data_IF_958545908169
#
_entry.id   IF_958545908169
#
_cell.length_a   1.000
_cell.length_b   1.000
_cell.length_c   1.000
_cell.angle_alpha   90.00
_cell.angle_beta   90.00
_cell.angle_gamma   90.00
#
_symmetry.space_group_name_H-M   'P 1'
#
loop_
_entity.id
_entity.type
_entity.pdbx_description
1 polymer ?
#
# COMPACT_ATOMS: atom_id res chain seq x y z
N UNK A 1 38.91 -1.40 -28.29
CA UNK A 1 37.53 -2.14 -27.53
C UNK A 1 37.88 -1.82 -25.81
N UNK A 2 36.67 -1.05 -25.00
CA UNK A 2 36.94 -0.28 -23.73
C UNK A 2 37.07 -1.42 -23.04
N UNK A 3 37.60 -1.80 -22.08
CA UNK A 3 38.10 -2.22 -21.07
C UNK A 3 38.20 -1.80 -19.79
N UNK A 4 37.56 -2.28 -18.49
CA UNK A 4 37.98 -2.04 -17.03
C UNK A 4 39.03 -3.02 -16.90
N UNK A 5 40.61 -2.49 -16.66
CA UNK A 5 41.01 -3.39 -16.67
C UNK A 5 41.84 -3.29 -14.77
N UNK A 6 41.49 -4.71 -14.40
CA UNK A 6 41.51 -5.35 -13.00
C UNK A 6 42.71 -5.39 -12.14
N UNK A 7 43.49 -5.86 -13.19
CA UNK A 7 45.13 -5.96 -12.42
C UNK A 7 45.90 -6.28 -13.84
N UNK A 8 47.08 -6.43 -13.27
CA UNK A 8 48.32 -5.89 -14.23
C UNK A 8 49.39 -6.29 -13.37
N UNK A 9 49.45 -7.30 -12.43
CA UNK A 9 50.36 -7.98 -11.02
C UNK A 9 51.27 -8.86 -12.05
N UNK A 10 51.00 -9.41 -12.71
CA UNK A 10 52.20 -10.46 -13.66
C UNK A 10 52.42 -9.80 -14.77
N UNK A 11 53.91 -9.83 -15.49
CA UNK A 11 54.49 -9.57 -16.54
C UNK A 11 53.57 -10.25 -17.79
N UNK A 12 53.14 -9.60 -18.77
CA UNK A 12 52.67 -9.81 -19.57
C UNK A 12 51.11 -10.65 -19.43
N UNK A 13 50.36 -10.54 -18.38
CA UNK A 13 49.41 -10.65 -18.15
C UNK A 13 48.52 -9.28 -17.57
N UNK A 14 46.82 -9.42 -18.71
CA UNK A 14 46.06 -8.44 -17.94
C UNK A 14 44.65 -8.68 -17.83
N UNK A 15 43.99 -8.48 -16.52
CA UNK A 15 42.95 -9.10 -16.37
C UNK A 15 41.94 -7.93 -16.48
N UNK A 16 40.82 -7.73 -16.88
CA UNK A 16 40.06 -7.01 -17.08
C UNK A 16 38.52 -7.09 -16.86
N UNK A 17 37.49 -6.32 -17.45
CA UNK A 17 36.11 -6.62 -17.75
C UNK A 17 35.82 -5.81 -19.21
N UNK A 18 34.68 -6.85 -19.79
CA UNK A 18 34.57 -6.19 -21.31
C UNK A 18 33.04 -6.69 -21.42
N UNK A 19 32.71 -6.25 -22.54
CA UNK A 19 30.86 -6.39 -23.08
C UNK A 19 30.80 -8.12 -23.02
N UNK A 20 31.68 -8.96 -22.96
CA UNK A 20 30.86 -10.44 -23.12
C UNK A 20 31.54 -10.80 -21.97
N UNK A 21 32.37 -10.21 -20.92
CA UNK A 21 32.82 -10.71 -19.50
C UNK A 21 34.14 -10.18 -18.46
N UNK A 22 34.50 -11.10 -18.20
CA UNK A 22 35.89 -11.53 -17.68
C UNK A 22 36.65 -11.80 -18.78
N UNK A 23 37.73 -10.66 -19.05
CA UNK A 23 38.90 -11.31 -19.65
C UNK A 23 40.42 -11.41 -19.16
N UNK A 24 40.97 -12.40 -19.46
CA UNK A 24 42.45 -12.46 -19.41
C UNK A 24 43.15 -12.95 -20.69
N UNK A 25 44.11 -11.48 -21.16
CA UNK A 25 44.71 -12.03 -21.80
C UNK A 25 46.39 -11.32 -21.07
N UNK A 26 47.17 -12.58 -21.84
CA UNK A 26 48.61 -13.18 -22.09
C UNK A 26 49.28 -12.96 -23.48
N UNK A 27 49.70 -11.79 -22.98
CA UNK A 27 51.17 -11.85 -24.14
C UNK A 27 52.54 -12.63 -23.83
N UNK A 28 52.24 -13.72 -24.77
CA UNK A 28 53.20 -14.58 -25.06
C UNK A 28 55.09 -13.96 -25.22
N UNK A 29 55.34 -13.92 -24.25
CA UNK A 29 56.73 -13.12 -24.64
C UNK A 29 57.50 -13.75 -26.03
N UNK A 30 57.42 -12.67 -26.77
CA UNK A 30 58.11 -13.10 -28.01
C UNK A 30 59.40 -13.08 -27.81
N UNK A 31 60.47 -13.80 -28.47
CA UNK A 31 61.86 -14.39 -28.28
C UNK A 31 62.20 -13.12 -28.47
N UNK A 32 62.74 -12.48 -27.83
CA UNK A 32 63.41 -11.02 -27.49
C UNK A 32 64.89 -11.29 -28.47
N UNK A 33 64.80 -10.88 -29.72
CA UNK A 33 65.67 -10.70 -30.66
C UNK A 33 66.24 -9.53 -30.37
N UNK A 34 67.88 -9.75 -29.40
CA UNK A 34 68.37 -8.96 -28.09
C UNK A 34 68.91 -7.55 -29.02
N UNK A 35 68.15 -6.54 -29.99
CA UNK A 35 68.90 -5.66 -30.93
C UNK A 35 68.83 -4.17 -29.70
N UNK A 36 70.29 -3.73 -29.18
CA UNK A 36 70.08 -2.64 -28.16
C UNK A 36 70.32 -2.03 -29.48
N UNK A 37 69.01 -1.13 -28.79
CA UNK A 37 68.89 0.45 -29.78
C UNK A 37 68.97 1.61 -28.62
N UNK A 38 70.39 1.96 -28.71
CA UNK A 38 71.02 3.29 -28.17
C UNK A 38 70.63 4.68 -28.68
N UNK A 39 69.97 5.10 -28.49
CA UNK A 39 69.32 6.11 -30.04
C UNK A 39 68.25 7.33 -28.66
N UNK A 40 69.43 8.25 -28.03
CA UNK A 40 68.72 9.36 -27.05
C UNK A 40 68.01 10.75 -28.45
N UNK A 41 67.26 10.94 -28.04
CA UNK A 41 67.27 11.98 -28.62
C UNK A 41 66.31 12.86 -28.10
N UNK A 42 66.28 14.03 -27.23
CA UNK A 42 65.73 15.26 -26.82
C UNK A 42 64.61 15.85 -27.35
N UNK A 43 63.59 15.74 -26.79
CA UNK A 43 62.55 17.10 -27.46
C UNK A 43 61.82 18.11 -26.06
N UNK A 44 62.23 19.46 -27.30
CA UNK A 44 62.01 20.56 -26.14
C UNK A 44 60.74 20.90 -25.81
N UNK A 45 60.38 22.01 -24.97
CA UNK A 45 59.06 22.72 -24.41
C UNK A 45 58.93 23.74 -25.52
N UNK A 46 57.38 24.11 -26.04
CA UNK A 46 57.27 25.31 -26.38
C UNK A 46 56.05 25.60 -25.96
N UNK A 47 55.90 26.53 -25.24
CA UNK A 47 54.54 27.33 -24.38
C UNK A 47 54.16 28.19 -25.90
N UNK A 48 52.61 28.34 -25.63
CA UNK A 48 52.07 29.77 -25.51
C UNK A 48 50.65 29.99 -26.74
N UNK A 49 49.63 30.14 -26.59
CA UNK A 49 48.89 31.18 -27.09
C UNK A 49 47.69 31.28 -27.69
N UNK A 50 46.49 31.48 -27.48
CA UNK A 50 45.09 32.05 -27.23
C UNK A 50 44.24 32.14 -28.42
N UNK A 51 43.04 31.99 -28.72
CA UNK A 51 41.76 33.00 -28.84
C UNK A 51 41.18 32.94 -30.39
N UNK A 52 40.16 32.47 -30.84
CA UNK A 52 39.31 33.33 -31.09
C UNK A 52 38.12 32.33 -31.10
N UNK A 53 36.75 33.04 -30.99
CA UNK A 53 35.58 32.78 -30.87
C UNK A 53 34.63 32.82 -32.44
N UNK A 54 33.81 32.34 -32.80
CA UNK A 54 32.44 32.11 -33.33
C UNK A 54 31.73 31.31 -33.99
N UNK A 55 30.33 31.08 -33.31
CA UNK A 55 29.47 30.87 -34.32
C UNK A 55 28.94 30.93 -35.88
N UNK A 56 28.28 30.89 -36.31
CA UNK A 56 26.54 30.67 -36.48
C UNK A 56 25.89 29.34 -36.67
N UNK A 57 24.99 29.84 -36.66
CA UNK A 57 23.66 28.56 -37.06
C UNK A 57 23.54 28.34 -38.33
N UNK A 58 22.97 27.04 -39.09
CA UNK A 58 21.63 27.39 -39.73
C UNK A 58 21.47 26.12 -40.36
N UNK A 59 20.26 26.06 -40.38
CA UNK A 59 19.23 24.41 -41.08
C UNK A 59 19.69 23.99 -42.44
N UNK A 60 19.00 22.34 -42.59
CA UNK A 60 19.11 21.85 -43.88
C UNK A 60 19.24 20.54 -43.68
N UNK A 61 18.18 19.92 -43.58
CA UNK A 61 17.62 18.32 -43.65
C UNK A 61 17.03 18.47 -45.18
N UNK A 62 17.61 17.80 -46.19
CA UNK A 62 17.36 17.17 -47.47
C UNK A 62 16.69 15.52 -47.08
N UNK A 63 15.84 15.19 -47.66
CA UNK A 63 15.43 13.59 -48.41
C UNK A 63 15.94 13.95 -49.24
N UNK A 64 16.68 12.29 -49.45
CA UNK A 64 16.72 11.78 -50.62
C UNK A 64 16.54 10.36 -50.87
N UNK A 65 15.75 9.95 -51.22
CA UNK A 65 15.67 8.76 -52.64
C UNK A 65 16.02 8.55 -53.31
N UNK A 66 16.58 7.38 -53.21
CA UNK A 66 17.76 6.66 -54.02
C UNK A 66 17.98 5.09 -54.22
N UNK A 67 16.88 4.17 -54.34
CA UNK A 67 17.28 2.83 -54.66
C UNK A 67 18.15 2.86 -56.48
N UNK A 68 19.66 2.19 -56.61
CA UNK A 68 19.84 2.01 -58.01
C UNK A 68 20.19 0.61 -57.64
N UNK A 69 19.96 -0.24 -58.68
CA UNK A 69 20.17 -1.25 -58.97
C UNK A 69 21.73 -1.64 -59.98
N UNK A 70 22.45 -2.55 -59.93
CA UNK A 70 23.02 -2.95 -61.40
C UNK A 70 24.32 -2.53 -61.44
N UNK A 71 25.61 -3.02 -61.77
CA UNK A 71 25.63 -4.79 -62.28
C UNK A 71 27.53 -4.74 -61.94
N UNK A 72 27.89 -6.43 -61.81
CA UNK A 72 29.03 -6.60 -62.79
C UNK A 72 30.02 -7.29 -61.61
N UNK A 73 30.67 -8.31 -61.84
CA UNK A 73 31.33 -9.48 -61.47
C UNK A 73 32.35 -8.77 -62.13
N UNK A 74 33.79 -8.36 -61.21
CA UNK A 74 35.37 -8.58 -62.44
C UNK A 74 35.65 -9.87 -62.08
N UNK A 75 36.85 -10.24 -62.99
CA UNK A 75 37.19 -11.61 -63.35
C UNK A 75 38.23 -11.84 -62.18
N UNK A 76 38.63 -12.92 -61.79
CA UNK A 76 39.78 -13.53 -61.58
C UNK A 76 41.31 -12.98 -62.20
N UNK A 77 42.10 -12.60 -61.21
CA UNK A 77 43.77 -12.73 -61.22
C UNK A 77 44.52 -12.42 -60.39
N UNK A 78 45.31 -13.65 -60.64
CA UNK A 78 46.32 -13.42 -60.17
C UNK A 78 46.82 -14.14 -58.95
N UNK A 79 47.65 -15.32 -58.84
CA UNK A 79 48.56 -16.21 -57.82
C UNK A 79 49.03 -14.91 -57.17
N UNK A 80 49.94 -14.62 -56.02
CA UNK A 80 50.54 -14.68 -55.03
C UNK A 80 51.56 -15.29 -55.31
N UNK A 81 52.91 -15.14 -55.28
CA UNK A 81 53.92 -16.13 -55.44
C UNK A 81 54.39 -16.49 -53.16
N UNK A 82 54.58 -17.87 -53.29
CA UNK A 82 55.60 -17.87 -51.97
C UNK A 82 56.31 -16.86 -51.37
N UNK A 83 56.35 -16.48 -50.54
CA UNK A 83 56.73 -15.43 -49.85
C UNK A 83 57.42 -16.49 -48.61
N UNK A 84 58.41 -15.78 -48.38
CA UNK A 84 58.98 -16.91 -46.74
C UNK A 84 58.10 -16.48 -45.64
N UNK A 85 58.24 -17.63 -45.16
CA UNK A 85 57.28 -17.62 -43.57
C UNK A 85 58.12 -16.88 -42.58
N UNK A 86 57.75 -15.35 -42.18
CA UNK A 86 58.44 -14.96 -41.03
C UNK A 86 57.49 -15.53 -40.04
N UNK A 87 58.21 -15.53 -38.92
CA UNK A 87 58.03 -16.00 -37.60
C UNK A 87 56.50 -15.79 -37.42
N UNK A 88 55.45 -16.23 -37.09
CA UNK A 88 53.90 -15.82 -36.60
C UNK A 88 54.47 -14.28 -35.39
N UNK A 89 53.45 -13.39 -35.37
CA UNK A 89 53.65 -12.26 -35.02
C UNK A 89 53.22 -12.92 -33.35
N UNK A 90 54.00 -12.35 -32.33
CA UNK A 90 53.60 -12.69 -31.18
C UNK A 90 52.20 -12.99 -30.46
N UNK A 91 51.68 -14.33 -30.31
CA UNK A 91 50.07 -13.96 -30.12
C UNK A 91 49.77 -13.90 -28.94
N UNK A 92 48.62 -13.51 -29.22
CA UNK A 92 48.17 -12.80 -27.91
C UNK A 92 46.85 -13.89 -27.41
N UNK A 93 47.37 -14.77 -26.41
CA UNK A 93 46.26 -15.26 -25.90
C UNK A 93 45.07 -14.59 -24.80
N UNK A 94 44.20 -15.36 -25.51
CA UNK A 94 42.74 -14.47 -25.12
C UNK A 94 42.08 -15.54 -24.04
N UNK A 95 41.94 -15.75 -22.70
CA UNK A 95 40.79 -16.15 -22.34
C UNK A 95 39.65 -15.23 -21.76
N UNK A 96 38.44 -15.37 -22.06
CA UNK A 96 37.30 -14.88 -21.68
C UNK A 96 36.17 -15.67 -20.57
N UNK A 97 35.95 -15.58 -19.46
CA UNK A 97 34.83 -15.97 -18.70
C UNK A 97 33.51 -15.20 -19.39
N UNK A 98 33.04 -15.85 -20.12
CA UNK A 98 31.26 -14.89 -20.27
C UNK A 98 30.88 -14.74 -19.27
N UNK A 99 29.45 -13.83 -19.52
CA UNK A 99 28.09 -13.38 -18.81
C UNK A 99 27.06 -14.59 -18.95
N UNK A 100 27.42 -15.08 -17.91
CA UNK A 100 25.80 -16.45 -17.19
C UNK A 100 25.18 -15.86 -16.51
N UNK A 101 23.98 -16.98 -16.41
CA UNK A 101 22.74 -16.79 -15.53
C UNK A 101 23.42 -16.95 -14.56
N UNK A 102 23.16 -16.22 -13.45
CA UNK A 102 23.52 -17.03 -12.11
C UNK A 102 23.50 -17.87 -11.16
N UNK A 103 22.59 -18.96 -11.58
CA UNK A 103 22.29 -20.25 -10.77
C UNK A 103 22.83 -20.17 -9.36
N UNK A 104 22.48 -19.14 -8.48
CA UNK A 104 22.62 -19.18 -7.41
C UNK A 104 24.26 -18.80 -6.79
N UNK A 105 25.56 -18.35 -7.86
CA UNK A 105 26.70 -17.79 -7.73
C UNK A 105 25.97 -16.14 -7.42
N UNK A 106 27.25 -15.58 -6.53
CA UNK A 106 26.89 -13.80 -6.78
C UNK A 106 25.85 -13.87 -5.15
N UNK A 107 26.19 -14.60 -4.36
CA UNK A 107 25.27 -14.11 -3.33
C UNK A 107 26.38 -13.57 -2.25
N UNK A 108 27.53 -12.77 -2.39
CA UNK A 108 28.15 -11.43 -2.50
C UNK A 108 27.67 -10.43 -2.22
N UNK A 109 26.91 -10.68 -3.66
CA UNK A 109 26.55 -9.09 -4.10
C UNK A 109 25.54 -8.45 -3.65
N UNK A 110 24.68 -9.50 -2.80
CA UNK A 110 23.58 -8.36 -1.99
C UNK A 110 23.87 -7.87 -0.85
N UNK A 111 24.81 -8.22 -0.48
CA UNK A 111 25.47 -7.83 0.63
C UNK A 111 25.41 -6.07 0.57
N UNK A 112 25.30 -5.09 1.49
CA UNK A 112 24.84 -3.92 2.00
C UNK A 112 24.06 -3.07 0.55
N UNK A 113 23.36 -3.86 0.05
CA UNK A 113 21.63 -3.72 -0.56
C UNK A 113 20.89 -3.45 0.08
N UNK A 114 19.43 -2.22 0.04
CA UNK A 114 18.62 -2.50 0.40
C UNK A 114 17.41 -1.41 -0.40
N UNK A 115 16.72 -2.61 -1.16
CA UNK A 115 16.60 -3.16 -1.57
C UNK A 115 17.26 -4.61 -1.65
N UNK A 116 16.83 -6.04 -2.04
CA UNK A 116 17.78 -6.86 -2.07
C UNK A 116 18.09 -6.86 -3.79
N UNK A 117 19.09 -6.60 -4.55
CA UNK A 117 18.89 -6.93 -6.05
C UNK A 117 18.79 -7.83 -6.79
N UNK A 118 18.35 -7.55 -8.03
CA UNK A 118 17.98 -8.84 -8.96
C UNK A 118 19.50 -8.68 -9.41
N UNK A 119 20.26 -9.96 -9.29
CA UNK A 119 21.56 -10.24 -9.92
C UNK A 119 21.04 -10.95 -11.49
N UNK A 120 21.48 -9.92 -12.61
CA UNK A 120 21.11 -10.28 -13.61
C UNK A 120 22.46 -11.49 -14.46
N UNK A 121 23.30 -11.42 -14.19
CA UNK A 121 24.48 -12.06 -14.93
C UNK A 121 25.69 -12.02 -13.70
N UNK A 122 26.31 -13.11 -14.34
CA UNK A 122 27.80 -13.94 -13.40
C UNK A 122 29.22 -13.86 -14.39
N UNK A 123 29.89 -13.48 -13.80
CA UNK A 123 30.85 -14.24 -14.71
C UNK A 123 32.08 -14.36 -13.69
N UNK A 124 33.29 -15.57 -14.06
CA UNK A 124 34.18 -16.05 -12.88
C UNK A 124 35.11 -16.38 -14.11
N UNK A 125 36.07 -15.84 -13.26
CA UNK A 125 37.72 -16.40 -14.15
C UNK A 125 38.98 -16.19 -13.27
N UNK A 126 39.13 -17.91 -12.81
CA UNK A 126 40.38 -18.19 -11.76
C UNK A 126 39.87 -17.78 -10.10
N UNK A 127 40.71 -16.42 -9.67
CA UNK A 127 39.92 -15.72 -8.52
C UNK A 127 38.69 -14.57 -8.81
N UNK A 128 39.05 -14.21 -9.71
CA UNK A 128 38.03 -12.59 -10.09
C UNK A 128 36.89 -13.52 -10.18
N UNK A 129 35.40 -12.94 -9.80
CA UNK A 129 34.12 -12.63 -9.70
C UNK A 129 33.32 -11.35 -10.12
N UNK A 130 32.70 -11.22 -10.88
CA UNK A 130 32.33 -9.99 -11.40
C UNK A 130 30.78 -9.96 -11.36
N UNK A 131 29.65 -9.55 -10.93
CA UNK A 131 28.12 -9.42 -11.00
C UNK A 131 27.49 -8.10 -11.55
N UNK A 132 26.66 -8.39 -12.23
CA UNK A 132 26.12 -7.42 -12.65
C UNK A 132 24.28 -7.05 -11.66
N UNK A 133 24.40 -6.21 -11.12
CA UNK A 133 23.33 -6.49 -10.11
C UNK A 133 22.32 -4.78 -10.45
N UNK A 134 21.15 -5.36 -9.85
CA UNK A 134 20.17 -4.23 -9.91
C UNK A 134 19.01 -4.13 -9.28
N UNK A 135 18.62 -2.86 -9.42
CA UNK A 135 16.96 -2.78 -8.74
C UNK A 135 15.78 -1.97 -9.94
N UNK A 136 15.48 -2.81 -10.17
CA UNK A 136 14.51 -1.30 -11.72
C UNK A 136 15.74 -1.08 -12.37
N UNK A 137 15.95 0.17 -12.93
CA UNK A 137 16.88 1.19 -13.43
C UNK A 137 18.27 1.44 -13.02
N UNK A 138 18.23 0.80 -11.63
CA UNK A 138 19.18 1.52 -10.77
C UNK A 138 20.21 0.34 -10.80
N UNK A 139 21.68 0.36 -11.32
CA UNK A 139 22.51 -1.02 -11.69
C UNK A 139 23.63 -0.37 -11.02
N UNK A 140 24.54 -1.65 -10.71
CA UNK A 140 25.77 -1.86 -10.73
C UNK A 140 26.67 -2.60 -11.03
N UNK A 141 28.07 -2.76 -11.57
CA UNK A 141 28.97 -3.52 -11.37
C UNK A 141 29.56 -4.02 -10.47
N UNK A 142 29.67 -4.99 -9.70
CA UNK A 142 30.67 -5.43 -8.55
C UNK A 142 31.43 -6.76 -8.96
N UNK A 143 32.75 -6.08 -8.54
CA UNK A 143 34.09 -6.67 -9.12
C UNK A 143 34.64 -7.36 -8.06
N UNK A 144 34.91 -8.38 -7.88
CA UNK A 144 35.65 -9.22 -6.55
C UNK A 144 36.49 -10.12 -6.80
N UNK A 145 37.83 -10.09 -6.21
CA UNK A 145 39.08 -11.20 -6.09
C UNK A 145 39.05 -11.95 -5.39
N UNK A 146 38.61 -13.20 -5.44
CA UNK A 146 38.37 -14.23 -4.01
C UNK A 146 37.71 -13.73 -2.92
N UNK A 147 37.88 -14.04 -1.83
CA UNK A 147 37.03 -13.33 -0.54
C UNK A 147 37.11 -12.33 -0.55
N UNK A 148 37.45 -10.97 -1.10
CA UNK A 148 37.88 -9.69 -0.68
C UNK A 148 37.02 -9.17 -0.71
N UNK A 149 36.95 -7.91 -0.70
CA UNK A 149 35.95 -6.80 -0.42
C UNK A 149 35.49 -6.22 -2.01
N UNK A 150 34.14 -6.53 -2.23
CA UNK A 150 33.78 -5.95 -3.66
C UNK A 150 34.37 -4.59 -4.09
N UNK A 151 34.45 -3.92 -5.07
CA UNK A 151 34.55 -3.42 -6.26
C UNK A 151 33.39 -3.04 -7.04
N UNK A 152 32.85 -1.55 -6.85
CA UNK A 152 31.37 -1.84 -6.96
C UNK A 152 31.45 -0.18 -8.28
N UNK A 153 31.14 -0.37 -8.97
CA UNK A 153 31.33 0.13 -10.43
C UNK A 153 29.77 0.66 -10.67
N UNK A 154 29.56 2.26 -10.73
CA UNK A 154 28.27 2.35 -11.16
C UNK A 154 27.80 2.22 -12.71
N UNK A 155 26.60 1.46 -13.14
CA UNK A 155 25.93 1.70 -14.87
C UNK A 155 25.11 2.39 -15.13
N UNK A 156 24.15 2.99 -14.24
CA UNK A 156 22.72 3.86 -13.69
C UNK A 156 22.61 4.10 -12.78
N UNK A 157 22.17 5.24 -12.31
CA UNK A 157 21.52 5.87 -10.96
C UNK A 157 19.99 6.21 -11.28
N UNK A 158 19.66 5.24 -10.84
CA UNK A 158 17.59 5.75 -10.44
C UNK A 158 17.66 5.33 -8.88
N UNK A 159 17.29 7.02 -8.68
CA UNK A 159 16.88 6.70 -6.97
C UNK A 159 15.25 6.08 -6.76
N UNK A 160 14.57 6.99 -7.99
CA UNK A 160 12.95 6.42 -8.38
C UNK A 160 12.95 4.66 -8.31
N UNK A 161 13.70 3.87 -8.99
CA UNK A 161 13.61 2.78 -8.69
C UNK A 161 14.30 2.17 -7.86
N UNK A 162 15.40 2.55 -6.49
CA UNK A 162 15.50 2.36 -5.63
C UNK A 162 14.43 2.01 -4.70
N UNK A 163 13.95 3.50 -4.77
CA UNK A 163 12.23 3.92 -3.57
C UNK A 163 11.50 2.80 -4.20
N UNK A 164 10.73 2.69 -5.30
CA UNK A 164 10.07 1.85 -5.94
C UNK A 164 10.81 -0.21 -5.05
N UNK A 165 11.54 -0.25 -5.76
CA UNK A 165 12.29 -1.52 -5.08
C UNK A 165 11.87 -1.58 -4.06
N UNK A 166 12.19 -0.13 -3.06
CA UNK A 166 12.10 -0.79 -1.69
C UNK A 166 10.37 -0.66 -1.08
N UNK A 167 9.49 -0.05 -1.53
CA UNK A 167 7.82 -0.12 -1.53
C UNK A 167 7.28 -1.55 -2.06
N UNK A 168 8.02 -2.27 -2.91
CA UNK A 168 8.04 -3.21 -3.37
C UNK A 168 7.97 -4.39 -2.61
N UNK A 169 9.66 -4.44 -2.35
CA UNK A 169 10.24 -5.52 -1.00
C UNK A 169 9.31 -5.67 -0.18
N UNK A 170 8.74 -4.67 0.73
CA UNK A 170 8.56 -4.39 1.85
C UNK A 170 6.47 -4.67 1.58
N UNK A 171 6.01 -4.33 0.53
CA UNK A 171 4.66 -4.90 0.11
C UNK A 171 4.53 -5.77 -0.35
N UNK A 172 4.52 -6.39 -1.12
CA UNK A 172 4.76 -7.64 -2.47
C UNK A 172 5.56 -8.50 -1.84
N UNK A 173 6.50 -8.67 -2.23
CA UNK A 173 7.98 -9.92 -2.62
C UNK A 173 9.49 -8.94 -2.63
N UNK A 174 9.85 -9.95 -2.04
CA UNK A 174 11.39 -9.66 -2.59
C UNK A 174 11.88 -9.34 -4.32
N UNK A 175 12.55 -8.18 -4.47
CA UNK A 175 12.90 -7.71 -5.74
C UNK A 175 11.48 -7.24 -6.75
N UNK A 176 10.40 -7.25 -6.19
CA UNK A 176 9.38 -6.72 -7.24
C UNK A 176 9.34 -4.87 -6.73
N UNK A 177 8.70 -4.37 -7.98
CA UNK A 177 9.39 -2.73 -7.81
C UNK A 177 7.86 -2.51 -7.84
N UNK A 178 7.18 -1.26 -7.07
CA UNK A 178 6.29 -0.95 -6.82
C UNK A 178 5.63 0.46 -7.82
N UNK A 179 4.52 0.39 -8.37
CA UNK A 179 4.06 1.77 -8.42
C UNK A 179 2.84 2.29 -8.08
N UNK A 180 3.12 2.93 -6.73
CA UNK A 180 1.82 3.68 -6.29
C UNK A 180 1.13 4.51 -6.59
N UNK A 181 -0.03 4.42 -6.75
CA UNK A 181 -1.13 5.20 -7.49
C UNK A 181 -2.14 5.98 -6.09
N UNK A 182 -2.12 5.58 -4.90
CA UNK A 182 -2.79 6.54 -3.86
C UNK A 182 -2.25 5.91 -2.43
N UNK A 183 -1.80 6.22 -1.81
CA UNK A 183 -1.42 5.88 -0.31
C UNK A 183 -2.14 6.27 0.79
N UNK A 184 -2.51 5.75 2.31
CA UNK A 184 -3.26 6.19 2.92
C UNK A 184 -2.21 6.03 3.96
N UNK A 185 -1.84 7.18 4.80
CA UNK A 185 -1.01 7.72 5.97
C UNK A 185 -1.43 6.76 6.86
N UNK A 186 -0.50 5.94 7.96
CA UNK A 186 -0.63 5.82 9.32
C UNK A 186 -0.74 7.01 10.51
N UNK A 187 -0.16 7.67 10.02
CA UNK A 187 -0.32 9.06 11.11
C UNK A 187 -1.91 10.04 11.04
N UNK A 188 -1.72 9.64 9.40
CA UNK A 188 -3.42 11.03 9.16
C UNK A 188 -4.44 10.28 9.18
N UNK A 189 -4.65 8.88 9.34
CA UNK A 189 -6.28 8.27 9.83
C UNK A 189 -6.62 8.88 10.51
N UNK A 190 -7.98 8.73 10.60
CA UNK A 190 -8.86 9.38 11.21
C UNK A 190 -10.18 7.68 11.56
N UNK A 191 -9.66 7.41 12.93
CA UNK A 191 -10.25 5.83 13.34
C UNK A 191 -12.02 6.40 13.30
N UNK A 192 -12.54 5.13 13.66
CA UNK A 192 -14.53 5.13 13.86
C UNK A 192 -14.00 5.28 15.38
N UNK A 193 -15.28 6.14 16.03
CA UNK A 193 -15.25 6.88 17.25
C UNK A 193 -16.56 5.92 17.63
N UNK A 194 -16.14 5.42 18.87
CA UNK A 194 -17.21 4.89 19.61
C UNK A 194 -17.70 5.67 20.98
N UNK A 195 -19.25 6.53 21.03
CA UNK A 195 -19.50 6.85 22.28
C UNK A 195 -19.56 6.13 23.22
N UNK A 196 -18.76 7.27 24.48
CA UNK A 196 -19.06 6.60 25.67
C UNK A 196 -17.72 5.25 26.22
N UNK A 197 -17.29 5.00 25.56
CA UNK A 197 -16.09 3.59 25.07
C UNK A 197 -14.62 4.10 24.79
N UNK A 198 -13.55 3.68 25.91
CA UNK A 198 -12.10 3.86 25.84
C UNK A 198 -11.64 2.65 25.00
N UNK A 199 -10.46 3.28 23.90
CA UNK A 199 -9.91 2.80 22.64
C UNK A 199 -9.14 2.08 23.81
N UNK A 200 -8.65 0.69 23.96
CA UNK A 200 -7.76 0.15 24.74
C UNK A 200 -7.08 -0.34 23.89
N UNK A 201 -7.20 -0.87 22.74
CA UNK A 201 -5.97 -1.47 21.62
C UNK A 201 -6.04 -1.03 20.12
N UNK A 202 -4.99 -0.62 19.34
CA UNK A 202 -5.14 -0.19 18.00
C UNK A 202 -3.94 -1.33 17.14
N UNK A 203 -4.33 -2.08 16.09
CA UNK A 203 -3.50 -2.45 15.09
C UNK A 203 -3.89 -1.92 13.74
N UNK A 204 -2.82 -1.46 12.96
CA UNK A 204 -3.32 -0.69 11.47
C UNK A 204 -2.26 -1.86 10.85
N UNK A 205 -2.64 -2.52 9.63
CA UNK A 205 -1.78 -3.09 8.81
C UNK A 205 -2.23 -2.38 7.50
N UNK A 206 -1.12 -2.54 6.56
CA UNK A 206 -1.25 -1.92 4.99
C UNK A 206 -2.51 -3.10 4.71
N UNK A 207 -3.56 -2.34 3.23
CA UNK A 207 -4.05 -3.09 3.11
C UNK A 207 -3.65 -2.43 1.46
N UNK A 208 -3.25 -3.49 0.44
CA UNK A 208 -2.76 -3.63 -0.85
C UNK A 208 -4.09 -3.91 -2.11
N UNK A 209 -3.88 -2.54 -3.03
CA UNK A 209 -4.83 -3.33 -4.04
C UNK A 209 -4.12 -3.37 -4.95
N UNK A 210 -3.82 -4.20 -5.74
CA UNK A 210 -3.22 -4.64 -7.45
C UNK A 210 -3.79 -3.66 -8.36
N UNK A 211 -3.26 -3.28 -9.25
CA UNK A 211 -3.93 -2.78 -10.25
C UNK A 211 -4.85 -1.37 -10.24
N UNK A 212 -4.92 -0.73 -9.68
CA UNK A 212 -6.04 0.51 -9.20
C UNK A 212 -5.58 1.95 -10.47
N UNK A 213 -7.00 2.21 -10.68
CA UNK A 213 -6.42 3.64 -11.36
C UNK A 213 -5.89 4.45 -10.79
N UNK A 214 -5.39 5.48 -11.73
CA UNK A 214 -4.83 6.67 -10.95
C UNK A 214 -3.26 6.94 -11.34
N UNK A 215 -3.04 8.26 -11.11
CA UNK A 215 -1.37 9.01 -11.67
C UNK A 215 -0.42 8.11 -10.46
N UNK A 216 0.86 7.39 -10.67
CA UNK A 216 1.62 7.37 -10.08
C UNK A 216 2.16 8.31 -9.18
N UNK A 217 2.42 8.24 -7.62
CA UNK A 217 2.50 9.19 -6.88
C UNK A 217 4.03 9.19 -7.01
N UNK A 218 4.65 10.03 -6.62
CA UNK A 218 6.32 10.49 -6.73
C UNK A 218 6.69 9.49 -5.72
N UNK A 219 8.29 8.17 -5.75
CA UNK A 219 8.28 7.31 -4.99
C UNK A 219 9.15 7.75 -3.91
N UNK A 220 9.19 8.73 -3.64
CA UNK A 220 10.63 9.07 -2.05
C UNK A 220 9.59 9.61 -0.92
N UNK A 221 8.44 9.97 -1.61
CA UNK A 221 6.81 10.36 -0.99
C UNK A 221 6.40 9.40 -0.09
N UNK A 222 5.80 8.26 -0.78
CA UNK A 222 5.84 7.05 -0.73
C UNK A 222 6.06 6.04 0.11
N UNK A 223 7.51 6.26 -0.08
CA UNK A 223 8.71 5.52 0.85
C UNK A 223 8.23 5.83 2.07
N UNK A 224 8.83 7.39 2.45
CA UNK A 224 8.06 7.61 4.22
C UNK A 224 7.09 7.21 4.60
N UNK A 225 5.76 6.73 4.38
CA UNK A 225 4.75 6.25 4.09
C UNK A 225 4.91 5.32 4.76
N UNK A 226 5.34 3.79 4.25
CA UNK A 226 5.43 2.52 3.90
C UNK A 226 6.47 2.29 4.80
N UNK A 227 7.70 2.22 4.59
CA UNK A 227 8.89 2.23 5.52
C UNK A 227 9.41 3.00 5.80
N UNK A 228 10.30 3.08 7.07
CA UNK A 228 11.30 3.98 7.77
C UNK A 228 12.74 3.48 7.25
N UNK A 229 12.91 2.22 6.39
CA UNK A 229 13.92 2.44 6.37
C UNK A 229 14.85 2.80 4.84
N UNK A 230 15.87 3.86 4.74
CA UNK A 230 16.26 4.05 3.66
C UNK A 230 16.94 3.00 2.48
N UNK A 231 16.11 3.35 1.20
CA UNK A 231 17.12 2.81 0.31
C UNK A 231 18.65 2.55 -0.34
N UNK A 232 19.25 1.92 -0.35
CA UNK A 232 20.84 1.97 -0.42
C UNK A 232 21.11 0.87 -1.56
N UNK A 233 22.30 1.43 -1.69
CA UNK A 233 22.76 0.25 -2.61
C UNK A 233 24.73 0.68 -2.21
N UNK A 234 25.84 -0.25 -2.73
CA UNK A 234 26.96 -0.05 -1.99
C UNK A 234 27.56 0.95 -2.80
N UNK A 235 28.40 1.61 -2.00
CA UNK A 235 29.09 2.79 -2.71
C UNK A 235 29.61 2.46 -3.75
N UNK A 236 29.48 3.25 -5.40
CA UNK A 236 30.38 3.26 -6.58
C UNK A 236 30.93 4.02 -6.92
N UNK A 237 32.38 4.34 -6.47
CA UNK A 237 33.11 5.77 -6.86
C UNK A 237 33.55 5.53 -8.24
N UNK A 238 33.71 4.80 -8.74
CA UNK A 238 34.34 4.35 -9.56
C UNK A 238 33.01 4.32 -11.13
N UNK A 239 33.93 5.29 -12.05
CA UNK A 239 33.07 4.87 -13.14
C UNK A 239 33.66 4.47 -14.33
N UNK A 240 32.77 3.77 -15.32
CA UNK A 240 33.06 2.90 -16.19
C UNK A 240 33.43 3.56 -17.71
N UNK A 241 34.14 2.83 -18.73
CA UNK A 241 34.24 3.34 -19.47
C UNK A 241 32.95 3.22 -20.65
N UNK A 242 32.10 4.42 -21.54
CA UNK A 242 31.84 4.64 -21.68
C UNK A 242 30.91 3.66 -22.86
N UNK A 243 31.76 2.54 -23.56
CA UNK A 243 31.12 1.80 -24.48
C UNK A 243 31.20 0.64 -23.80
N UNK A 244 31.72 0.51 -22.43
CA UNK A 244 31.41 -0.77 -21.53
C UNK A 244 29.86 -0.10 -20.79
N UNK A 245 29.97 0.95 -20.34
CA UNK A 245 28.90 1.24 -19.81
C UNK A 245 27.37 0.59 -20.86
N UNK A 246 27.34 1.41 -21.94
CA UNK A 246 26.48 0.87 -22.99
C UNK A 246 26.49 -0.25 -23.61
N UNK A 247 27.26 -1.23 -23.37
CA UNK A 247 27.14 -2.54 -23.64
C UNK A 247 26.35 -3.11 -22.57
N UNK A 248 27.15 -3.25 -21.28
CA UNK A 248 25.83 -3.70 -19.84
C UNK A 248 24.79 -3.00 -20.40
N UNK A 249 24.18 -2.44 -20.62
CA UNK A 249 23.18 -1.53 -20.47
C UNK A 249 22.20 -1.94 -21.69
N UNK A 250 22.54 -2.34 -22.29
CA UNK A 250 22.03 -3.37 -23.13
C UNK A 250 21.91 -4.61 -22.97
N UNK A 251 22.78 -5.40 -22.29
CA UNK A 251 22.12 -6.51 -21.82
C UNK A 251 21.32 -6.45 -20.58
N UNK A 252 21.60 -5.48 -19.74
CA UNK A 252 20.02 -5.25 -18.97
C UNK A 252 19.13 -4.93 -19.32
N UNK A 253 18.84 -4.09 -20.26
CA UNK A 253 17.81 -3.95 -21.12
C UNK A 253 17.01 -5.54 -21.56
N UNK A 254 17.72 -6.56 -21.75
CA UNK A 254 17.49 -8.32 -22.35
C UNK A 254 16.39 -8.69 -21.57
N UNK A 255 16.78 -8.23 -20.52
CA UNK A 255 15.35 -8.72 -19.03
C UNK A 255 14.56 -7.41 -18.45
N UNK A 256 13.28 -7.20 -19.10
CA UNK A 256 12.82 -6.30 -18.72
C UNK A 256 12.34 -6.23 -16.97
N UNK A 257 12.46 -5.47 -16.39
CA UNK A 257 11.88 -5.43 -14.93
C UNK A 257 10.37 -5.16 -15.03
N UNK A 258 9.54 -6.02 -14.27
CA UNK A 258 8.37 -6.35 -14.16
C UNK A 258 8.30 -5.20 -12.97
N UNK A 259 7.20 -4.13 -13.17
CA UNK A 259 6.53 -2.80 -12.08
C UNK A 259 5.23 -3.33 -11.83
N UNK A 260 4.57 -2.94 -10.99
CA UNK A 260 3.49 -3.81 -10.60
C UNK A 260 2.47 -2.30 -9.57
N UNK A 261 1.70 -1.94 -10.63
CA UNK A 261 0.92 -0.48 -10.01
C UNK A 261 -0.07 -1.20 -9.03
N UNK A 262 0.39 -0.77 -7.87
CA UNK A 262 -0.52 -0.77 -6.23
C UNK A 262 -1.29 0.73 -6.08
N UNK A 263 -2.06 0.44 -4.92
CA UNK A 263 -2.67 1.55 -4.11
C UNK A 263 -2.81 0.99 -2.74
N UNK A 264 -2.53 1.67 -1.49
CA UNK A 264 -1.93 1.24 -0.16
C UNK A 264 -2.90 1.82 0.91
N UNK A 265 -4.01 1.31 0.85
CA UNK A 265 -5.49 1.47 1.85
C UNK A 265 -4.53 1.02 3.79
N UNK A 266 -5.36 1.03 4.47
CA UNK A 266 -5.38 0.57 5.86
C UNK A 266 -6.24 -0.44 6.35
N UNK A 267 -6.26 -1.80 7.20
CA UNK A 267 -6.77 -2.49 7.57
C UNK A 267 -6.83 -2.21 9.08
N UNK A 268 -7.42 -1.65 9.40
CA UNK A 268 -7.36 -1.35 11.06
C UNK A 268 -8.25 -2.16 12.12
N UNK A 269 -7.67 -2.88 13.24
CA UNK A 269 -7.78 -3.15 13.97
C UNK A 269 -8.06 -2.85 15.20
N UNK A 270 -9.91 -2.68 16.16
CA UNK A 270 -9.63 -2.12 17.41
C UNK A 270 -10.36 -2.85 18.28
N UNK A 271 -9.63 -2.68 19.96
CA UNK A 271 -10.79 -2.95 20.39
C UNK A 271 -11.12 -1.69 21.86
N UNK A 272 -12.47 -1.66 22.04
CA UNK A 272 -12.83 -0.65 22.25
C UNK A 272 -13.65 -1.59 24.10
N UNK A 273 -13.10 -0.68 25.10
CA UNK A 273 -13.86 -1.28 26.14
C UNK A 273 -15.03 -0.29 26.50
N UNK A 274 -16.55 -1.05 26.82
CA UNK A 274 -17.71 -0.17 26.76
C UNK A 274 -17.77 0.13 28.77
N UNK A 275 -18.51 1.26 28.54
CA UNK A 275 -18.87 1.52 30.28
C UNK A 275 -19.62 0.46 30.78
N UNK A 276 -19.76 -1.29 30.52
CA UNK A 276 -19.80 -2.09 31.28
C UNK A 276 -19.18 -3.03 31.15
N UNK A 277 -18.11 -3.41 31.19
CA UNK A 277 -16.65 -3.37 31.23
C UNK A 277 -16.28 -4.57 29.39
N UNK A 278 -17.79 -4.55 28.73
CA UNK A 278 -17.44 -5.55 27.36
C UNK A 278 -16.33 -4.71 26.62
N UNK A 279 -15.58 -5.99 26.08
CA UNK A 279 -14.52 -5.52 25.34
C UNK A 279 -15.09 -6.06 23.40
N UNK A 280 -15.34 -4.34 22.61
CA UNK A 280 -16.01 -4.47 21.53
C UNK A 280 -14.98 -4.48 20.92
N UNK A 281 -14.51 -5.54 19.91
CA UNK A 281 -13.64 -5.60 18.71
C UNK A 281 -14.20 -5.14 17.38
N UNK A 282 -13.26 -3.74 16.85
CA UNK A 282 -13.91 -3.21 15.60
C UNK A 282 -12.88 -3.25 14.39
N UNK A 283 -12.99 -4.08 13.00
CA UNK A 283 -12.39 -4.43 12.07
C UNK A 283 -12.57 -3.21 10.84
N UNK A 284 -12.31 -2.45 10.54
CA UNK A 284 -12.58 -2.19 8.89
C UNK A 284 -11.20 -1.98 8.30
N UNK A 285 -11.77 -1.31 6.88
CA UNK A 285 -10.60 -0.77 5.91
C UNK A 285 -10.51 0.51 5.84
N UNK A 286 -9.77 0.87 5.72
CA UNK A 286 -9.69 2.42 4.85
C UNK A 286 -9.56 2.68 3.91
N UNK A 287 -9.97 2.46 2.57
CA UNK A 287 -9.72 2.78 1.21
C UNK A 287 -8.37 3.62 0.69
N UNK A 288 -7.37 3.50 0.10
CA UNK A 288 -6.56 4.10 -0.41
C UNK A 288 -6.40 5.54 -0.68
N UNK A 289 -5.91 6.18 -0.06
CA UNK A 289 -5.74 8.34 -0.52
C UNK A 289 -6.89 8.61 0.01
N UNK A 290 -7.49 7.81 1.26
CA UNK A 290 -8.56 8.36 2.13
C UNK A 290 -7.86 8.19 3.13
N UNK A 291 -8.52 9.32 4.24
CA UNK A 291 -8.14 9.20 5.90
C UNK A 291 -9.24 9.08 6.89
N UNK A 292 -10.78 8.63 6.32
CA UNK A 292 -11.37 7.92 7.50
C UNK A 292 -12.16 6.77 7.16
N UNK A 293 -11.92 6.07 8.17
CA UNK A 293 -12.57 4.67 8.48
C UNK A 293 -13.71 4.49 8.59
N UNK A 294 -14.83 3.50 8.44
CA UNK A 294 -15.78 3.42 7.87
C UNK A 294 -16.15 2.01 8.93
N UNK A 295 -17.01 2.05 9.68
CA UNK A 295 -17.88 0.44 10.20
C UNK A 295 -19.40 0.92 9.60
N UNK A 296 -20.23 -0.58 9.29
CA UNK A 296 -21.59 -0.79 8.71
C UNK A 296 -22.03 -0.58 10.19
N UNK A 297 -23.10 0.21 10.01
CA UNK A 297 -24.34 0.04 10.76
C UNK A 297 -25.41 -1.34 10.36
N UNK A 298 -25.09 -2.21 11.92
CA UNK A 298 -25.50 -3.37 11.75
C UNK A 298 -27.38 -3.69 11.52
N UNK A 299 -27.78 -2.45 11.58
CA UNK A 299 -29.59 -2.00 11.38
C UNK A 299 -29.86 -1.61 10.13
N UNK A 300 -28.61 -0.73 9.57
CA UNK A 300 -29.18 -0.37 7.73
C UNK A 300 -28.01 -0.76 7.49
N UNK A 301 -27.03 -1.06 7.08
CA UNK A 301 -25.68 -1.24 5.99
C UNK A 301 -25.54 0.01 6.28
N UNK A 302 -25.37 1.31 7.13
CA UNK A 302 -24.66 2.38 6.02
C UNK A 302 -23.74 2.74 6.48
N UNK A 303 -22.81 3.22 6.18
CA UNK A 303 -21.24 3.45 7.00
C UNK A 303 -21.43 4.19 8.02
N UNK A 304 -20.86 4.56 8.87
CA UNK A 304 -20.48 4.99 9.96
C UNK A 304 -18.75 5.24 10.39
N UNK A 305 -18.79 6.76 10.97
CA UNK A 305 -17.62 7.17 11.02
C UNK A 305 -17.93 7.68 13.01
N UNK A 306 -18.95 7.09 13.77
CA UNK A 306 -19.18 7.39 15.03
C UNK A 306 -20.42 6.53 15.19
N UNK A 307 -20.10 5.56 16.20
CA UNK A 307 -20.74 4.65 16.05
C UNK A 307 -20.94 4.65 18.14
N UNK A 308 -22.85 3.71 18.50
CA UNK A 308 -22.76 3.14 19.41
C UNK A 308 -22.77 1.92 19.57
N UNK A 309 -22.91 1.66 21.20
CA UNK A 309 -23.25 0.21 21.35
C UNK A 309 -25.01 -0.41 21.86
N UNK A 310 -25.57 -0.67 21.30
CA UNK A 310 -27.28 -1.65 21.96
C UNK A 310 -26.39 -2.08 23.36
N UNK A 311 -27.67 -2.44 23.84
CA UNK A 311 -27.37 -3.87 25.03
C UNK A 311 -26.85 -5.05 24.78
N UNK A 312 -26.99 -5.30 23.81
CA UNK A 312 -26.53 -6.83 22.88
C UNK A 312 -25.26 -6.90 21.92
N UNK A 313 -25.00 -5.29 22.25
CA UNK A 313 -23.14 -4.79 21.63
C UNK A 313 -23.34 -4.70 20.51
N UNK A 314 -24.37 -4.73 19.62
CA UNK A 314 -24.70 -4.48 18.31
C UNK A 314 -23.82 -2.77 17.84
N UNK A 315 -23.22 -2.69 16.79
CA UNK A 315 -22.44 -1.28 16.16
C UNK A 315 -23.19 -0.65 15.61
N UNK A 316 -24.16 0.35 16.01
CA UNK A 316 -24.71 1.50 15.16
C UNK A 316 -25.29 2.67 15.70
N UNK A 317 -25.77 3.73 14.70
CA UNK A 317 -25.19 4.88 14.43
C UNK A 317 -26.53 5.44 15.30
N UNK A 318 -27.74 4.63 15.70
CA UNK A 318 -29.25 5.01 16.48
C UNK A 318 -29.47 3.85 17.38
N UNK A 319 -29.50 4.84 18.40
CA UNK A 319 -30.52 3.67 19.72
C UNK A 319 -31.61 4.17 20.34
N UNK A 320 -32.60 3.15 20.28
CA UNK A 320 -33.94 3.55 21.26
C UNK A 320 -33.97 3.43 22.51
N UNK A 321 -34.40 4.35 23.25
CA UNK A 321 -34.52 3.72 24.60
C UNK A 321 -35.40 3.21 25.44
N UNK A 322 -35.64 2.04 26.02
CA UNK A 322 -36.67 1.59 26.43
C UNK A 322 -37.18 2.66 27.87
N UNK A 323 -38.43 3.32 27.71
CA UNK A 323 -38.67 3.98 29.03
C UNK A 323 -38.64 3.02 30.40
N UNK A 324 -38.70 1.74 30.51
CA UNK A 324 -38.67 1.23 31.56
C UNK A 324 -37.88 0.44 32.25
N UNK A 325 -36.89 -0.26 31.37
CA UNK A 325 -35.95 -0.54 31.88
C UNK A 325 -34.68 0.45 31.67
N UNK A 326 -34.69 1.30 31.05
CA UNK A 326 -33.86 2.51 30.57
C UNK A 326 -32.43 1.65 29.85
N UNK A 327 -32.74 0.26 29.22
CA UNK A 327 -31.80 -0.27 28.32
C UNK A 327 -32.10 0.23 26.92
N UNK A 328 -30.85 0.63 26.33
CA UNK A 328 -30.58 1.35 24.93
C UNK A 328 -30.88 -0.25 24.03
N UNK A 329 -31.65 -0.19 23.08
CA UNK A 329 -31.53 -1.45 21.75
C UNK A 329 -31.64 -0.73 20.35
N UNK A 330 -31.38 -1.29 19.51
CA UNK A 330 -30.85 -0.89 17.92
C UNK A 330 -32.27 -1.66 17.20
N UNK A 331 -32.71 -1.62 16.19
CA UNK A 331 -33.42 -2.44 15.05
C UNK A 331 -33.32 -3.32 15.13
N UNK A 332 -31.77 -3.91 15.39
CA UNK A 332 -31.13 -4.97 14.72
C UNK A 332 -31.27 -6.31 16.25
N UNK A 333 -31.96 -5.55 17.01
CA UNK A 333 -31.71 -6.15 18.71
C UNK A 333 -33.51 -6.87 18.17
N UNK A 334 -33.12 -8.08 18.97
CA UNK A 334 -34.65 -9.38 18.86
C UNK A 334 -35.54 -8.56 19.59
N UNK A 335 -35.21 -7.81 21.06
CA UNK A 335 -36.36 -7.33 21.92
C UNK A 335 -36.13 -5.67 21.29
N UNK A 336 -35.98 -5.53 19.70
CA UNK A 336 -36.00 -4.06 19.34
C UNK A 336 -37.16 -3.11 20.44
N UNK A 337 -37.16 -1.94 20.51
CA UNK A 337 -38.17 -0.86 21.47
C UNK A 337 -39.21 -0.71 20.24
N UNK A 338 -39.92 -0.72 20.51
CA UNK A 338 -41.56 -0.56 19.65
C UNK A 338 -42.63 0.47 20.57
N UNK A 339 -43.58 1.04 19.77
CA UNK A 339 -44.35 1.33 20.34
C UNK A 339 -45.37 0.72 21.16
N UNK A 340 -45.81 1.17 22.32
CA UNK A 340 -46.71 0.66 22.71
C UNK A 340 -48.21 0.74 22.10
N UNK A 341 -48.90 -0.13 22.33
CA UNK A 341 -50.05 -0.25 21.25
C UNK A 341 -51.33 0.32 21.77
N UNK A 342 -51.22 1.24 23.25
CA UNK A 342 -52.10 1.79 23.65
C UNK A 342 -51.87 3.28 23.88
N UNK A 343 -50.77 3.78 24.67
CA UNK A 343 -49.91 4.98 25.12
C UNK A 343 -49.16 5.61 23.57
N UNK A 344 -48.62 4.58 22.93
CA UNK A 344 -47.52 5.03 22.01
C UNK A 344 -46.12 4.97 23.00
N UNK A 345 -45.99 4.84 23.86
CA UNK A 345 -44.83 5.02 24.44
C UNK A 345 -43.62 3.87 24.10
N UNK A 346 -42.32 4.04 23.96
CA UNK A 346 -41.22 3.13 23.63
C UNK A 346 -41.37 1.94 25.25
N UNK A 347 -41.33 0.95 24.53
CA UNK A 347 -41.11 -0.40 25.23
C UNK A 347 -40.19 -1.17 24.34
N UNK A 348 -39.18 -1.59 25.67
CA UNK A 348 -38.22 -2.87 24.52
C UNK A 348 -39.13 -4.30 24.62
N UNK A 349 -38.86 -5.41 23.72
CA UNK A 349 -39.39 -7.06 23.67
C UNK A 349 -39.40 -7.25 24.93
N UNK A 350 -38.57 -7.11 25.91
CA UNK A 350 -38.30 -8.14 27.52
C UNK A 350 -39.47 -7.72 28.63
N UNK A 351 -39.67 -6.02 27.81
CA UNK A 351 -40.86 -5.01 28.86
C UNK A 351 -42.09 -5.27 28.39
N UNK A 352 -42.55 -5.41 27.17
CA UNK A 352 -43.67 -5.45 26.61
C UNK A 352 -44.52 -6.60 26.93
N UNK A 353 -45.72 -6.98 27.38
CA UNK A 353 -46.48 -7.56 27.83
C UNK A 353 -47.15 -8.37 26.26
N UNK A 354 -47.74 -9.98 26.26
CA UNK A 354 -47.55 -10.49 25.47
C UNK A 354 -48.44 -10.04 24.05
N UNK A 355 -49.67 -9.08 24.64
CA UNK A 355 -50.31 -7.98 23.61
C UNK A 355 -50.13 -7.34 23.22
N UNK A 356 -49.09 -6.82 23.25
CA UNK A 356 -48.19 -5.48 22.81
C UNK A 356 -48.05 -4.07 23.68
N UNK A 357 -48.61 -4.19 24.72
CA UNK A 357 -49.19 -3.08 26.10
C UNK A 357 -47.64 -2.79 26.46
N UNK A 358 -47.39 -1.92 26.73
CA UNK A 358 -46.36 -1.48 28.11
C UNK A 358 -47.20 -1.81 29.49
N UNK A 359 -45.81 -2.03 30.56
CA UNK A 359 -46.24 -2.81 31.73
C UNK A 359 -47.30 -1.87 32.28
N UNK A 360 -46.97 -0.04 32.32
CA UNK A 360 -48.21 0.59 32.91
C UNK A 360 -49.82 0.02 31.95
N UNK A 361 -49.82 0.13 30.64
CA UNK A 361 -50.69 0.12 30.28
C UNK A 361 -51.26 -1.76 30.63
N UNK A 362 -50.73 -2.16 30.38
CA UNK A 362 -51.14 -3.46 31.16
C UNK A 362 -51.84 -3.85 32.14
N UNK A 363 -50.99 -3.21 33.18
CA UNK A 363 -51.65 -3.09 34.73
C UNK A 363 -52.79 -2.32 34.99
N UNK A 364 -53.07 -1.26 34.00
CA UNK A 364 -54.22 -0.32 34.26
C UNK A 364 -55.46 -0.86 34.83
N UNK A 365 -55.66 -0.10 36.14
CA UNK A 365 -56.44 -0.52 37.34
C UNK A 365 -58.04 0.83 37.38
N UNK A 366 -59.19 -0.09 37.65
CA UNK A 366 -60.05 1.14 37.20
C UNK A 366 -60.25 1.77 39.12
N UNK A 367 -60.21 3.06 38.75
CA UNK A 367 -60.43 4.16 40.03
C UNK A 367 -61.50 4.16 40.71
N UNK A 368 -62.04 3.71 41.67
CA UNK A 368 -63.10 4.08 42.67
C UNK A 368 -63.40 5.21 43.04
N UNK A 369 -64.43 5.47 43.12
CA UNK A 369 -65.05 6.33 43.05
C UNK A 369 -64.97 7.80 43.56
N UNK A 370 -64.58 7.63 44.76
CA UNK A 370 -63.69 8.73 45.87
C UNK A 370 -62.30 8.89 45.10
N UNK A 371 -61.74 8.05 44.69
CA UNK A 371 -60.41 8.15 43.80
C UNK A 371 -60.55 9.85 42.55
N UNK A 372 -61.63 9.25 41.84
CA UNK A 372 -61.86 9.84 40.47
C UNK A 372 -61.51 11.86 40.85
N UNK A 373 -61.52 12.35 42.12
CA UNK A 373 -61.86 13.66 41.84
C UNK A 373 -59.91 13.93 41.84
N UNK A 374 -58.88 13.07 42.22
CA UNK A 374 -57.80 13.02 42.03
C UNK A 374 -57.20 13.58 40.44
N UNK A 375 -58.06 12.53 39.82
CA UNK A 375 -57.60 12.70 38.18
C UNK A 375 -58.42 13.88 37.38
N UNK A 376 -59.15 14.87 38.24
CA UNK A 376 -60.12 15.66 37.72
C UNK A 376 -61.57 15.28 36.89
N UNK A 377 -61.49 14.21 37.15
CA UNK A 377 -62.69 13.56 36.52
C UNK A 377 -63.56 13.72 36.87
N UNK A 378 -65.09 13.82 36.92
CA UNK A 378 -66.67 13.75 37.32
C UNK A 378 -67.29 12.81 37.69
N UNK A 379 -68.41 12.86 38.52
CA UNK A 379 -68.79 11.42 39.49
C UNK A 379 -69.48 10.68 38.28
N UNK A 380 -69.37 11.10 37.18
CA UNK A 380 -70.37 10.31 36.37
C UNK A 380 -69.16 9.61 35.65
N UNK A 381 -68.05 9.83 35.47
CA UNK A 381 -66.51 9.77 34.48
C UNK A 381 -66.09 8.01 34.92
N UNK A 382 -65.25 7.43 34.19
CA UNK A 382 -64.67 7.04 34.65
C UNK A 382 -63.32 6.64 34.73
N UNK A 383 -62.45 6.46 35.47
CA UNK A 383 -60.77 6.81 35.01
C UNK A 383 -60.24 5.22 35.45
N UNK A 384 -59.25 5.24 34.51
CA UNK A 384 -57.61 3.86 34.50
C UNK A 384 -56.59 4.40 34.66
N UNK A 385 -55.89 3.99 35.95
CA UNK A 385 -55.16 4.10 36.19
C UNK A 385 -53.79 3.07 36.93
N UNK A 386 -52.29 3.38 36.06
CA UNK A 386 -51.42 2.63 37.13
C UNK A 386 -50.09 3.47 36.66
N UNK A 387 -49.29 3.12 37.57
CA UNK A 387 -47.93 3.75 37.68
C UNK A 387 -47.24 2.51 38.45
N UNK A 388 -45.90 2.53 37.40
CA UNK A 388 -44.69 1.83 37.67
C UNK A 388 -43.43 2.95 37.39
N UNK A 389 -42.59 2.03 37.90
CA UNK A 389 -41.01 2.96 37.74
C UNK A 389 -40.59 3.47 36.77
N UNK A 390 -40.47 5.03 36.77
CA UNK A 390 -40.50 5.41 35.34
C UNK A 390 -41.46 6.00 34.24
N UNK A 391 -43.41 5.49 34.88
CA UNK A 391 -44.00 5.72 33.66
C UNK A 391 -45.24 5.70 34.32
N UNK A 392 -46.09 6.56 34.37
CA UNK A 392 -47.47 6.97 34.75
C UNK A 392 -48.43 6.47 33.40
N UNK A 393 -49.20 5.99 33.75
CA UNK A 393 -50.49 6.14 32.60
C UNK A 393 -51.84 6.29 32.95
N UNK A 394 -52.83 7.20 32.75
CA UNK A 394 -53.97 7.47 33.25
C UNK A 394 -55.08 7.40 32.28
N UNK A 395 -55.82 6.68 31.93
CA UNK A 395 -57.32 7.05 30.96
C UNK A 395 -58.46 7.40 31.68
N UNK A 396 -58.88 8.39 31.14
CA UNK A 396 -59.98 9.21 31.61
C UNK A 396 -60.91 8.79 30.67
N UNK A 397 -62.46 8.32 31.08
CA UNK A 397 -63.58 8.49 30.33
C UNK A 397 -64.65 9.40 30.91
N UNK A 398 -65.02 10.58 30.13
CA UNK A 398 -65.76 11.77 30.67
C UNK A 398 -66.87 11.69 29.27
N UNK A 399 -68.49 11.23 30.06
CA UNK A 399 -69.59 10.62 28.56
C UNK A 399 -69.11 10.11 27.61
N UNK A 400 -68.85 10.68 26.39
CA UNK A 400 -68.65 10.28 25.43
C UNK A 400 -66.98 10.04 24.98
N UNK A 401 -65.99 10.97 25.74
CA UNK A 401 -64.66 11.12 25.15
C UNK A 401 -63.85 10.63 26.27
N UNK A 402 -62.77 10.06 25.92
CA UNK A 402 -61.80 9.09 26.26
C UNK A 402 -60.36 10.18 26.16
N UNK A 403 -59.60 10.04 27.07
CA UNK A 403 -58.13 11.07 27.07
C UNK A 403 -57.35 9.86 27.25
N UNK A 404 -56.30 9.90 26.98
CA UNK A 404 -54.86 8.88 27.20
C UNK A 404 -53.92 10.12 28.38
N UNK A 405 -53.28 10.00 29.08
CA UNK A 405 -52.46 10.91 29.85
C UNK A 405 -51.22 9.65 30.22
N UNK A 406 -50.03 9.94 29.40
CA UNK A 406 -48.95 8.94 29.69
C UNK A 406 -47.94 10.36 30.17
N UNK A 407 -47.07 10.19 31.62
CA UNK A 407 -46.22 10.80 32.40
C UNK A 407 -44.94 10.06 32.01
N UNK A 408 -43.71 10.02 31.26
CA UNK A 408 -42.24 9.31 32.00
C UNK A 408 -41.29 10.87 32.19
N UNK A 409 -40.06 9.94 32.48
CA UNK A 409 -39.49 10.94 32.80
C UNK A 409 -38.79 11.73 31.84
N UNK A 410 -39.11 11.95 30.76
CA UNK A 410 -38.84 13.06 29.78
C UNK A 410 -40.28 13.71 29.58
N UNK A 411 -41.36 13.55 29.26
CA UNK A 411 -42.69 14.21 28.98
C UNK A 411 -44.36 13.96 29.58
N UNK A 412 -44.81 14.74 29.69
CA UNK A 412 -46.13 14.34 29.88
C UNK A 412 -47.02 14.74 28.40
N UNK A 413 -47.44 13.43 28.21
CA UNK A 413 -48.66 13.53 26.58
C UNK A 413 -49.37 13.11 27.18
N UNK A 414 -50.52 13.82 26.86
CA UNK A 414 -52.01 13.80 26.75
C UNK A 414 -52.67 13.88 25.57
N UNK A 415 -53.37 13.02 25.15
CA UNK A 415 -54.12 12.68 23.61
C UNK A 415 -55.85 12.58 23.69
N UNK A 416 -56.23 12.66 22.32
CA UNK A 416 -57.67 11.60 23.07
C UNK A 416 -57.79 10.39 22.31
N UNK A 417 -58.49 9.30 22.73
CA UNK A 417 -58.20 8.51 21.80
C UNK A 417 -59.32 8.34 20.79
N UNK A 418 -59.37 7.41 19.99
CA UNK A 418 -60.24 7.34 18.61
C UNK A 418 -60.61 6.39 18.75
N UNK A 419 -61.66 6.04 18.28
CA UNK A 419 -63.15 5.62 18.71
C UNK A 419 -62.55 3.41 17.78
N UNK A 420 -61.21 2.80 17.41
CA UNK A 420 -60.80 1.85 17.60
C UNK A 420 -59.96 1.42 18.75
N UNK A 421 -59.26 2.76 19.50
CA UNK A 421 -58.46 2.44 20.56
C UNK A 421 -59.53 2.32 21.55
N UNK A 422 -60.45 3.39 21.71
CA UNK A 422 -61.40 3.13 22.80
C UNK A 422 -62.41 1.71 22.72
N UNK A 423 -62.25 0.54 21.73
CA UNK A 423 -62.71 -0.39 21.67
C UNK A 423 -62.09 -1.53 21.95
N UNK A 424 -60.92 -1.18 21.10
CA UNK A 424 -59.63 -2.46 22.07
C UNK A 424 -59.52 -2.15 23.54
N UNK A 425 -59.54 -0.98 24.15
CA UNK A 425 -59.55 -0.42 25.47
C UNK A 425 -60.45 -1.28 26.45
N UNK A 426 -62.05 -1.09 25.57
CA UNK A 426 -63.09 -1.32 26.28
C UNK A 426 -62.70 -3.48 26.49
N UNK A 427 -62.45 -3.67 25.45
CA UNK A 427 -61.50 -5.39 24.92
C UNK A 427 -60.93 -5.65 26.24
N UNK A 428 -59.54 -5.17 26.70
CA UNK A 428 -58.40 -5.44 27.33
C UNK A 428 -59.30 -4.93 28.72
N UNK A 429 -59.85 -4.26 29.26
CA UNK A 429 -60.31 -3.84 30.52
C UNK A 429 -61.86 -4.48 30.94
N UNK A 430 -61.98 -5.50 30.05
CA UNK A 430 -63.53 -5.91 30.41
C UNK A 430 -64.72 -4.90 30.42
N UNK A 431 -64.44 -3.79 30.11
CA UNK A 431 -65.49 -3.26 30.06
C UNK A 431 -66.66 -3.31 28.99
N UNK A 432 -67.44 -3.43 29.28
CA UNK A 432 -68.86 -3.77 27.86
C UNK A 432 -69.33 -2.39 28.01
#
# INVERSE_FOLDING_TARGET
MSWLILDRSSPGTMIGIDGRGIVERTETPGTADSATITGGATITESAGITDSARSPETAGSPESTGSVQTPGSPETIGSPGTAEAGAPPPGIAETVAEWEEPAGRGGWAVEDWQPEPEIVAYAGLGAWEAVLARVGRHAQLGVRRGGGRPDWHGISKSPADMNRGMVGATLLAPRRLAEVTACTSRDDFTGVQVRGAQRVQQMVVPRIVEHPPGEELEPSMIRGVVTGTAAQAPAAPLDLPEELTAELLRRLRRRPVDTVRIAVGLRVAETWRLPDGYELPLVYDVAPGRSQGYVLDESTGEPLTEVQTCREHHVTGRLDWCVYCLNPTCAACPAAVRPCRLCQGTVCGDCVAPDGRCPACSGLAKVGVFGRGRFGVSPGGAVWHNAVPNVQVTVRQERDWWTLERWDRYDRVTFPLDVHTVQALKGWLGVR
#
